data_IF_314071026921
#
_entry.id   IF_314071026921
#
_cell.length_a   1.000
_cell.length_b   1.000
_cell.length_c   1.000
_cell.angle_alpha   90.00
_cell.angle_beta   90.00
_cell.angle_gamma   90.00
#
_symmetry.space_group_name_H-M   'P 1'
#
loop_
_entity.id
_entity.type
_entity.pdbx_description
1 polymer ?
#
# COMPACT_ATOMS: atom_id res chain seq x y z
N UNK A 1 0.38 12.33 7.03
CA UNK A 1 0.89 12.21 6.13
C UNK A 1 0.76 10.74 6.22
N UNK A 2 0.20 10.08 4.99
CA UNK A 2 0.14 8.33 5.16
C UNK A 2 2.28 8.07 4.84
N UNK A 3 2.24 6.68 5.43
CA UNK A 3 3.28 5.94 5.18
C UNK A 3 4.67 6.95 5.59
N UNK A 4 5.01 7.47 7.21
CA UNK A 4 5.91 8.48 7.46
C UNK A 4 7.54 8.26 7.14
N UNK A 5 8.02 7.65 6.05
CA UNK A 5 9.44 6.90 6.22
C UNK A 5 10.50 7.63 6.25
N UNK A 6 10.25 9.37 6.05
CA UNK A 6 11.50 9.62 6.13
C UNK A 6 11.53 10.01 7.68
N UNK A 7 10.61 10.23 8.71
CA UNK A 7 10.73 10.04 10.08
C UNK A 7 12.09 8.66 10.68
N UNK A 8 12.31 7.77 9.75
CA UNK A 8 12.70 6.64 10.32
C UNK A 8 14.45 6.80 9.89
N UNK A 9 14.51 7.45 8.37
CA UNK A 9 15.69 7.90 8.02
C UNK A 9 16.78 7.93 8.59
N UNK A 10 16.89 8.39 9.50
CA UNK A 10 17.51 8.34 10.78
C UNK A 10 18.21 7.16 11.76
N UNK A 11 17.30 6.27 11.85
CA UNK A 11 18.17 5.29 12.50
C UNK A 11 18.64 4.00 11.94
N UNK A 12 19.40 4.75 10.52
CA UNK A 12 20.42 3.90 9.60
C UNK A 12 19.93 2.35 9.59
N UNK A 13 18.65 2.13 9.25
CA UNK A 13 18.06 0.53 9.08
C UNK A 13 17.17 0.86 7.92
N UNK A 14 17.26 -0.96 7.15
CA UNK A 14 16.47 -0.93 6.39
C UNK A 14 14.92 -0.79 6.35
N UNK A 15 14.33 -0.05 5.78
CA UNK A 15 13.06 0.37 6.16
C UNK A 15 12.07 -0.45 4.93
N UNK A 16 10.89 -1.12 5.15
CA UNK A 16 9.77 -2.04 4.42
C UNK A 16 8.44 -1.11 4.91
N UNK A 17 8.19 0.17 3.54
CA UNK A 17 6.88 -0.11 3.45
C UNK A 17 5.64 -0.85 2.82
N UNK A 18 4.55 -0.56 3.44
CA UNK A 18 3.54 -1.47 3.43
C UNK A 18 2.34 -0.61 2.75
N UNK A 19 1.78 -0.83 1.64
CA UNK A 19 0.53 -0.41 1.26
C UNK A 19 -0.13 -1.18 1.01
N UNK A 20 -1.80 -0.79 1.11
CA UNK A 20 -3.02 -1.87 0.65
C UNK A 20 -3.80 -1.13 -0.35
N UNK A 21 -3.08 0.33 -0.69
CA UNK A 21 -4.44 1.13 -1.11
C UNK A 21 -3.78 1.86 -2.27
N UNK A 22 -3.48 0.62 -3.69
CA UNK A 22 -3.34 0.39 -4.88
C UNK A 22 -4.46 1.23 -5.86
N UNK A 23 -3.71 2.25 -6.40
CA UNK A 23 -4.96 3.10 -7.25
C UNK A 23 -4.63 2.54 -8.79
N UNK A 24 -6.01 1.92 -9.17
CA UNK A 24 -6.30 1.61 -10.70
C UNK A 24 -6.96 2.95 -11.61
N UNK A 25 -6.12 3.22 -12.73
CA UNK A 25 -6.48 4.26 -13.52
C UNK A 25 -7.84 4.35 -14.12
N UNK A 26 -7.66 2.93 -14.21
CA UNK A 26 -9.42 2.17 -14.94
C UNK A 26 -10.86 2.35 -14.60
N UNK A 27 -10.61 2.03 -12.99
CA UNK A 27 -11.76 1.88 -12.36
C UNK A 27 -13.01 2.85 -12.25
N UNK A 28 -14.13 3.12 -13.46
CA UNK A 28 -15.11 4.25 -13.59
C UNK A 28 -16.60 3.79 -13.77
N UNK A 29 -17.17 3.53 -13.55
CA UNK A 29 -18.20 3.21 -13.53
C UNK A 29 -19.05 4.47 -11.77
N UNK A 30 -18.88 5.39 -12.22
CA UNK A 30 -19.50 6.51 -10.88
C UNK A 30 -21.19 6.37 -10.91
N UNK A 31 -21.53 5.58 -10.28
CA UNK A 31 -23.33 5.33 -9.92
C UNK A 31 -23.61 6.17 -8.61
N UNK A 32 -22.71 7.10 -8.15
CA UNK A 32 -23.16 7.77 -6.81
C UNK A 32 -22.04 8.44 -6.15
N UNK A 33 -22.48 9.22 -5.32
CA UNK A 33 -20.90 10.16 -4.61
C UNK A 33 -20.56 9.60 -3.71
N UNK A 34 -20.66 8.21 -3.34
CA UNK A 34 -19.71 7.77 -2.18
C UNK A 34 -18.43 7.15 -2.99
N UNK A 35 -18.49 6.07 -4.25
CA UNK A 35 -17.26 6.23 -4.88
C UNK A 35 -16.78 7.51 -5.50
N UNK A 36 -17.03 8.52 -5.43
CA UNK A 36 -16.53 9.85 -5.84
C UNK A 36 -15.65 10.23 -4.76
N UNK A 37 -16.12 10.34 -3.33
CA UNK A 37 -15.49 10.86 -2.40
C UNK A 37 -14.18 10.20 -2.18
N UNK A 38 -14.89 8.42 -2.35
CA UNK A 38 -13.54 7.19 -1.85
C UNK A 38 -12.15 7.33 -3.00
N UNK A 39 -12.59 7.60 -4.70
CA UNK A 39 -11.20 7.50 -4.99
C UNK A 39 -10.91 8.94 -4.93
N UNK A 40 -11.43 10.22 -4.35
CA UNK A 40 -10.79 11.58 -4.41
C UNK A 40 -10.20 10.99 -3.33
N UNK A 41 -9.96 10.55 -1.75
CA UNK A 41 -9.72 10.38 -0.41
C UNK A 41 -8.07 8.93 -1.07
N UNK A 42 -8.45 8.39 -2.04
CA UNK A 42 -7.37 7.78 -2.35
C UNK A 42 -6.45 8.28 -2.80
N UNK A 43 -6.88 9.07 -4.29
CA UNK A 43 -6.21 10.01 -5.02
C UNK A 43 -4.97 10.82 -3.56
N UNK A 44 -5.65 11.58 -3.00
CA UNK A 44 -4.97 12.36 -2.04
C UNK A 44 -3.99 11.99 -1.07
N UNK A 45 -4.60 10.36 -0.54
CA UNK A 45 -3.42 8.98 -0.30
C UNK A 45 -2.62 9.17 -1.06
N UNK A 46 -2.37 8.31 -2.20
CA UNK A 46 -0.97 8.04 -3.08
C UNK A 46 -0.52 9.47 -3.41
N UNK A 47 -0.76 10.55 -3.68
CA UNK A 47 -0.10 11.73 -3.68
C UNK A 47 0.85 11.83 -2.86
N UNK A 48 0.66 11.80 -1.35
CA UNK A 48 1.40 11.82 -0.38
C UNK A 48 2.44 10.95 -0.24
N UNK A 49 2.06 9.55 -0.87
CA UNK A 49 2.84 9.00 -0.50
C UNK A 49 4.41 8.60 -1.46
N UNK A 50 4.03 8.94 -2.50
CA UNK A 50 4.87 8.49 -3.78
C UNK A 50 6.84 8.46 -3.25
N UNK A 51 7.03 10.19 -2.67
CA UNK A 51 7.99 10.52 -1.92
C UNK A 51 8.59 9.56 -0.60
N UNK A 52 7.70 8.85 -0.26
CA UNK A 52 7.65 7.75 0.89
C UNK A 52 8.32 6.72 0.34
N UNK A 53 7.66 6.09 -0.82
CA UNK A 53 7.63 4.87 -0.96
C UNK A 53 8.90 5.09 -1.90
N UNK A 54 9.36 6.01 -2.33
CA UNK A 54 11.24 5.85 -2.87
C UNK A 54 11.93 5.82 -1.93
N UNK A 55 11.75 6.46 -0.70
CA UNK A 55 12.27 6.61 0.56
C UNK A 55 12.91 5.16 1.22
N UNK A 56 11.73 3.93 0.95
CA UNK A 56 11.96 2.55 1.84
C UNK A 56 13.01 1.97 1.03
N UNK A 57 13.66 1.16 1.49
CA UNK A 57 14.28 -0.17 1.46
C UNK A 57 13.77 -1.15 0.46
N UNK A 58 13.14 -1.54 0.95
CA UNK A 58 11.78 -2.17 0.06
C UNK A 58 10.46 -1.39 0.39
N UNK A 59 9.82 -2.46 -0.47
CA UNK A 59 8.32 -1.76 -1.07
C UNK A 59 7.17 -2.52 -0.99
N UNK A 60 6.16 -3.51 -0.40
CA UNK A 60 5.55 -4.24 -0.78
C UNK A 60 3.95 -3.47 -0.56
N UNK A 61 3.04 -3.89 -1.99
CA UNK A 61 1.71 -3.84 -2.06
C UNK A 61 1.49 -5.28 -2.78
N UNK A 62 0.13 -4.89 -3.48
CA UNK A 62 -0.41 -6.04 -4.22
C UNK A 62 -1.59 -5.00 -4.96
N UNK A 63 -1.54 -5.49 -6.65
CA UNK A 63 -1.74 -4.98 -7.39
C UNK A 63 -3.90 -5.71 -7.40
N UNK A 64 -3.89 -6.42 -6.93
CA UNK A 64 -5.12 -7.28 -6.74
C UNK A 64 -6.08 -6.41 -5.49
N UNK A 65 -5.29 -5.36 -4.91
CA UNK A 65 -5.96 -4.41 -3.33
C UNK A 65 -6.82 -4.00 -4.43
N UNK A 66 -6.88 -3.60 -5.92
CA UNK A 66 -7.72 -2.55 -6.44
C UNK A 66 -8.88 -2.68 -6.88
N UNK A 67 -9.49 -4.14 -6.29
CA UNK A 67 -10.73 -4.86 -6.08
C UNK A 67 -11.47 -4.69 -4.92
N UNK A 68 -10.90 -3.82 -3.97
CA UNK A 68 -11.43 -4.00 -2.16
C UNK A 68 -11.80 -2.41 -2.50
N UNK A 69 -12.75 -1.97 -1.83
CA UNK A 69 -12.77 -1.08 -1.09
C UNK A 69 -12.56 -0.45 0.44
N UNK A 70 -12.34 1.17 0.61
CA UNK A 70 -12.26 1.30 2.20
C UNK A 70 -12.81 0.86 3.40
N UNK A 71 -14.64 0.35 2.52
CA UNK A 71 -15.49 0.25 3.72
C UNK A 71 -16.20 -1.01 2.96
N UNK A 72 -15.07 -2.00 2.66
CA UNK A 72 -15.38 -3.78 2.37
C UNK A 72 -14.70 -4.55 3.52
N UNK A 73 -15.45 -3.66 4.85
CA UNK A 73 -14.86 -4.94 5.73
C UNK A 73 -15.38 -6.30 6.09
N UNK A 74 -16.41 -6.79 5.31
CA UNK A 74 -16.59 -8.04 5.62
C UNK A 74 -16.23 -9.03 4.54
N UNK A 75 -15.22 -8.20 3.51
CA UNK A 75 -13.82 -8.82 2.94
C UNK A 75 -12.48 -8.67 3.74
N UNK A 76 -12.22 -8.38 4.82
CA UNK A 76 -11.41 -8.48 5.93
C UNK A 76 -10.21 -9.61 5.41
N UNK A 77 -11.08 -10.41 5.50
CA UNK A 77 -10.34 -12.07 5.51
C UNK A 77 -9.61 -11.98 4.48
N UNK A 78 -10.14 -11.72 3.11
CA UNK A 78 -9.55 -11.74 2.01
C UNK A 78 -7.99 -10.88 1.77
N UNK A 79 -8.75 -9.92 1.86
CA UNK A 79 -7.61 -8.49 2.46
C UNK A 79 -6.62 -8.60 3.05
N UNK A 80 -6.80 -9.56 4.30
CA UNK A 80 -5.45 -10.22 5.06
C UNK A 80 -4.59 -11.34 4.05
N UNK A 81 -5.18 -12.66 3.49
CA UNK A 81 -5.09 -12.94 2.64
C UNK A 81 -3.94 -12.87 1.63
N UNK A 82 -4.27 -11.38 0.77
CA UNK A 82 -3.44 -10.66 -0.40
C UNK A 82 -2.28 -10.70 0.08
N UNK A 83 -2.60 -9.63 1.32
CA UNK A 83 -1.73 -8.45 2.29
C UNK A 83 -0.67 -10.17 2.52
N UNK A 84 -0.60 -11.28 2.80
CA UNK A 84 -0.24 -12.29 3.81
C UNK A 84 0.92 -12.47 2.41
N UNK A 85 0.02 -13.36 1.43
CA UNK A 85 0.82 -13.43 0.85
C UNK A 85 2.10 -13.06 -0.46
N UNK A 86 1.23 -11.46 -0.60
CA UNK A 86 2.49 -10.59 -1.10
C UNK A 86 3.59 -10.39 -0.46
N UNK A 87 3.64 -10.63 1.25
CA UNK A 87 4.56 -10.55 2.25
C UNK A 87 5.78 -11.57 1.93
N UNK A 88 4.80 -12.68 1.57
CA UNK A 88 5.39 -14.16 1.60
C UNK A 88 6.58 -14.27 -0.25
N UNK A 89 6.03 -13.80 -0.74
CA UNK A 89 7.02 -12.89 -2.09
C UNK A 89 7.66 -12.14 -1.58
N UNK A 90 8.05 -11.69 -0.85
CA UNK A 90 9.15 -10.72 -0.33
C UNK A 90 10.07 -11.00 0.45
N UNK A 91 9.93 -12.20 1.24
CA UNK A 91 10.66 -13.10 2.33
C UNK A 91 12.37 -12.96 1.80
N UNK A 92 12.84 -13.57 0.63
CA UNK A 92 13.69 -13.66 -0.23
C UNK A 92 14.56 -12.31 -0.18
N UNK A 93 13.67 -11.34 -0.41
CA UNK A 93 14.18 -9.97 -0.34
C UNK A 93 14.51 -9.50 1.11
N UNK A 94 13.88 -9.54 2.00
CA UNK A 94 13.44 -9.54 3.34
C UNK A 94 14.70 -10.02 4.26
N UNK A 95 15.52 -11.36 3.62
CA UNK A 95 16.39 -11.83 4.22
C UNK A 95 17.87 -11.12 3.86
N UNK A 96 17.51 -10.58 2.83
CA UNK A 96 18.85 -9.83 2.21
C UNK A 96 19.18 -8.79 2.84
N UNK A 97 18.22 -8.56 3.45
CA UNK A 97 18.15 -6.69 4.66
C UNK A 97 18.57 -7.49 5.96
N UNK A 98 18.90 -8.34 6.43
CA UNK A 98 18.85 -8.80 7.68
C UNK A 98 20.55 -9.34 7.37
N UNK A 99 20.65 -9.19 6.04
CA UNK A 99 22.64 -9.43 6.43
C UNK A 99 23.54 -8.26 6.00
N UNK A 100 22.81 -6.91 5.75
CA UNK A 100 23.47 -6.05 6.03
C UNK A 100 23.70 -5.08 6.93
#
# INVERSE_FOLDING_TARGET
LNMPVRCLEKEGRPIIGLDCNYLDENDIEYSSLMPVIERTLRIAANYTMQDQIEACTLYVSSKKMKDYHTFDFEKANEIFDIGYASGLQKIPEIKRLLTL
#
